data_IF_471268301612
#
_entry.id   IF_471268301612
#
_cell.length_a   1.000
_cell.length_b   1.000
_cell.length_c   1.000
_cell.angle_alpha   90.00
_cell.angle_beta   90.00
_cell.angle_gamma   90.00
#
_symmetry.space_group_name_H-M   'P 1'
#
loop_
_entity.id
_entity.type
_entity.pdbx_description
1 polymer ?
#
# COMPACT_ATOMS: atom_id res chain seq x y z
N UNK A 1 31.37 -8.25 -11.99
CA UNK A 1 30.94 -8.16 -10.38
C UNK A 1 30.66 -6.46 -10.23
N UNK A 2 31.49 -5.63 -11.00
CA UNK A 2 31.02 -4.27 -11.14
C UNK A 2 29.80 -3.90 -11.08
N UNK A 3 29.61 -4.58 -12.86
CA UNK A 3 27.13 -4.16 -13.61
C UNK A 3 26.48 -4.77 -12.57
N UNK A 4 26.97 -6.05 -11.69
CA UNK A 4 26.32 -6.22 -10.96
C UNK A 4 25.86 -5.62 -9.66
N UNK A 5 27.17 -5.04 -9.35
CA UNK A 5 27.20 -3.76 -8.08
C UNK A 5 25.85 -3.01 -8.20
N UNK A 6 25.74 -2.72 -9.70
CA UNK A 6 25.79 -1.19 -10.42
C UNK A 6 24.62 -1.56 -10.32
N UNK A 7 23.79 -2.75 -11.00
CA UNK A 7 22.44 -2.84 -11.09
C UNK A 7 21.65 -2.97 -9.91
N UNK A 8 22.02 -3.85 -8.66
CA UNK A 8 21.50 -3.84 -7.10
C UNK A 8 21.35 -2.58 -6.92
N UNK A 9 22.93 -1.93 -7.04
CA UNK A 9 22.52 -0.57 -6.16
C UNK A 9 21.37 0.36 -6.51
N UNK A 10 21.17 0.52 -8.16
CA UNK A 10 19.91 1.02 -9.11
C UNK A 10 18.61 0.92 -8.54
N UNK A 11 18.34 -0.65 -8.45
CA UNK A 11 17.51 -1.54 -8.71
C UNK A 11 16.90 -1.25 -6.56
N UNK A 12 18.00 -1.20 -5.85
CA UNK A 12 17.61 -1.09 -4.44
C UNK A 12 17.12 0.67 -4.42
N UNK A 13 18.08 1.56 -5.02
CA UNK A 13 17.39 2.74 -4.82
C UNK A 13 16.50 2.93 -5.38
N UNK A 14 15.85 2.44 -6.68
CA UNK A 14 14.09 2.52 -7.35
C UNK A 14 12.99 2.02 -6.19
N UNK A 15 13.60 0.88 -5.87
CA UNK A 15 12.68 0.50 -4.39
C UNK A 15 12.32 1.22 -3.26
N UNK A 16 13.62 2.18 -3.02
CA UNK A 16 13.51 3.27 -2.01
C UNK A 16 12.43 4.23 -2.20
N UNK A 17 12.67 4.53 -3.19
CA UNK A 17 11.74 5.97 -4.19
C UNK A 17 10.40 5.69 -3.85
N UNK A 18 9.84 3.51 -4.32
CA UNK A 18 9.02 3.13 -4.44
C UNK A 18 8.06 3.28 -2.75
N UNK A 19 8.92 3.13 -1.95
CA UNK A 19 8.84 2.92 -0.70
C UNK A 19 8.15 4.56 0.17
N UNK A 20 9.11 4.77 -0.19
CA UNK A 20 8.78 6.39 0.29
C UNK A 20 7.15 6.73 -0.54
N UNK A 21 7.11 7.07 -2.08
CA UNK A 21 6.18 7.18 -2.11
C UNK A 21 4.95 6.57 -1.60
N UNK A 22 4.73 5.42 -1.32
CA UNK A 22 3.92 4.25 -0.65
C UNK A 22 3.09 4.96 0.31
N UNK A 23 4.25 5.10 1.40
CA UNK A 23 4.62 5.95 2.73
C UNK A 23 3.56 7.62 2.58
N UNK A 24 4.17 7.96 1.75
CA UNK A 24 3.53 9.47 1.79
C UNK A 24 2.60 9.31 0.72
N UNK A 25 1.80 8.92 -0.08
CA UNK A 25 0.68 8.60 -0.81
C UNK A 25 -0.81 8.14 0.50
N UNK A 26 0.32 6.99 1.11
CA UNK A 26 -1.12 7.02 2.33
C UNK A 26 -2.56 6.28 1.81
N UNK A 27 -2.25 6.19 0.59
CA UNK A 27 -3.99 5.76 0.35
C UNK A 27 -3.89 4.34 0.40
N UNK A 28 -5.64 3.54 0.66
CA UNK A 28 -5.41 2.55 0.74
C UNK A 28 -5.62 1.36 -0.33
N UNK A 29 -4.16 0.50 0.19
CA UNK A 29 -4.29 -0.56 -1.05
C UNK A 29 -5.46 -1.62 -1.23
N UNK A 30 -6.20 -1.43 -2.71
CA UNK A 30 -7.28 -2.32 -3.27
C UNK A 30 -6.68 -2.89 -3.46
N UNK A 31 -6.98 -4.15 -2.05
CA UNK A 31 -6.96 -5.22 -2.30
C UNK A 31 -6.64 -5.81 -1.32
N UNK A 32 -6.01 -4.93 -0.20
CA UNK A 32 -5.47 -6.07 1.58
C UNK A 32 -6.66 -4.78 2.44
N UNK A 33 -6.69 -3.80 2.47
CA UNK A 33 -7.93 -2.86 3.21
C UNK A 33 -8.66 -1.72 2.54
N UNK A 34 -8.13 -1.55 1.31
CA UNK A 34 -8.79 -0.24 0.49
C UNK A 34 -9.85 -0.72 -0.68
N UNK A 35 -10.40 -2.09 -0.73
CA UNK A 35 -11.73 -2.20 -1.20
C UNK A 35 -13.07 -2.13 -0.64
N UNK A 36 -14.06 -2.12 -1.60
CA UNK A 36 -15.46 -1.93 -0.49
C UNK A 36 -15.61 -2.80 0.53
N UNK A 37 -16.71 -2.25 1.23
CA UNK A 37 -16.93 -2.97 2.82
C UNK A 37 -17.35 -4.31 2.54
N UNK A 38 -16.75 -5.18 2.50
CA UNK A 38 -16.80 -6.14 2.62
C UNK A 38 -17.66 -7.27 4.00
N UNK A 39 -18.23 -7.60 4.49
CA UNK A 39 -18.76 -7.90 6.08
C UNK A 39 -18.56 -9.42 5.99
N UNK A 40 -17.91 -9.71 6.88
CA UNK A 40 -17.31 -11.67 7.28
C UNK A 40 -18.76 -11.89 7.40
N UNK A 41 -18.83 -13.05 7.57
CA UNK A 41 -20.00 -14.06 7.95
C UNK A 41 -20.66 -13.50 9.56
N UNK A 42 -19.77 -13.13 10.40
CA UNK A 42 -19.73 -12.69 11.99
C UNK A 42 -20.10 -11.04 12.18
N UNK A 43 -21.06 -10.65 10.75
CA UNK A 43 -21.09 -9.24 11.01
C UNK A 43 -19.82 -8.29 11.25
N UNK A 44 -18.60 -8.94 11.73
CA UNK A 44 -17.72 -8.00 11.43
C UNK A 44 -16.77 -7.91 10.62
N UNK A 45 -16.67 -5.97 10.03
CA UNK A 45 -15.85 -5.59 8.77
C UNK A 45 -14.50 -5.97 9.05
N UNK A 46 -14.77 -6.78 7.26
CA UNK A 46 -13.16 -7.27 6.92
C UNK A 46 -12.49 -6.18 6.95
N UNK A 47 -12.61 -4.38 6.82
CA UNK A 47 -11.88 -3.45 6.76
C UNK A 47 -10.97 -2.88 8.03
N UNK A 48 -9.61 -3.58 7.46
CA UNK A 48 -8.22 -2.86 8.04
C UNK A 48 -8.87 -1.30 9.36
N UNK A 49 -9.30 -1.55 10.30
CA UNK A 49 -8.61 -0.50 10.90
C UNK A 49 -7.40 0.61 10.65
N UNK A 50 -6.42 -0.19 10.59
CA UNK A 50 -5.23 0.37 10.41
C UNK A 50 -5.36 1.53 9.59
N UNK A 51 -6.14 1.22 8.33
CA UNK A 51 -5.54 2.14 7.24
C UNK A 51 -6.52 3.66 7.44
N UNK A 52 -5.73 4.69 7.79
CA UNK A 52 -6.18 5.64 8.57
C UNK A 52 -6.87 6.62 7.09
N UNK A 53 -6.36 6.55 5.83
CA UNK A 53 -7.16 7.50 4.79
C UNK A 53 -8.47 6.87 4.68
N UNK A 54 -9.08 5.99 5.25
CA UNK A 54 -10.36 5.51 4.42
C UNK A 54 -12.02 6.26 3.72
N UNK A 55 -11.66 7.01 4.82
CA UNK A 55 -12.72 8.27 5.02
C UNK A 55 -12.64 9.04 4.10
N UNK A 56 -11.54 9.03 3.26
CA UNK A 56 -11.51 10.41 1.96
C UNK A 56 -11.82 9.74 1.12
N UNK A 57 -11.24 8.39 0.67
CA UNK A 57 -11.74 7.59 -0.99
C UNK A 57 -13.14 6.93 -0.86
N UNK A 58 -13.94 7.11 -0.15
CA UNK A 58 -15.56 6.88 -0.08
C UNK A 58 -16.19 7.48 -0.81
N UNK A 59 -16.00 8.92 -1.51
CA UNK A 59 -16.77 10.35 -1.96
C UNK A 59 -16.31 10.83 -2.94
N UNK A 60 -15.54 9.83 -3.75
CA UNK A 60 -16.15 9.90 -5.87
C UNK A 60 -16.45 8.33 -6.19
#
# INVERSE_FOLDING_TARGET
MTLFLLTLGGMAIVMAIMAVGVILDGRCLRGSCGGPDVTGPDDDSLACATCPRRRSESST
#
